data_IF_424637384344
#
_entry.id   IF_424637384344
#
_cell.length_a   1.000
_cell.length_b   1.000
_cell.length_c   1.000
_cell.angle_alpha   90.00
_cell.angle_beta   90.00
_cell.angle_gamma   90.00
#
_symmetry.space_group_name_H-M   'P 1'
#
loop_
_entity.id
_entity.type
_entity.pdbx_description
1 polymer ?
#
# COMPACT_ATOMS: atom_id res chain seq x y z
N UNK A 1 41.74 8.20 36.26
CA UNK A 1 41.45 7.74 34.70
C UNK A 1 40.14 7.54 35.20
N UNK A 2 39.42 8.33 34.25
CA UNK A 2 37.72 9.01 33.63
C UNK A 2 37.82 8.91 32.37
N UNK A 3 37.37 7.47 32.20
CA UNK A 3 37.23 7.04 30.77
C UNK A 3 35.94 8.01 30.03
N UNK A 4 36.29 9.45 29.48
CA UNK A 4 35.38 9.60 28.46
C UNK A 4 34.83 9.07 27.36
N UNK A 5 33.48 8.21 28.05
CA UNK A 5 32.39 7.77 26.51
C UNK A 5 32.83 8.38 25.48
N UNK A 6 33.28 8.22 24.14
CA UNK A 6 33.29 8.24 23.20
C UNK A 6 31.96 8.23 22.25
N UNK A 7 31.36 9.43 22.19
CA UNK A 7 30.13 9.41 21.85
C UNK A 7 29.96 9.30 20.43
N UNK A 8 29.66 8.24 19.71
CA UNK A 8 29.57 7.97 18.33
C UNK A 8 28.53 8.89 17.68
N UNK A 9 29.55 9.68 16.57
CA UNK A 9 29.04 10.10 15.16
C UNK A 9 27.24 10.07 15.28
N UNK A 10 26.42 11.04 15.12
CA UNK A 10 25.13 10.76 14.99
C UNK A 10 25.02 10.41 13.60
N UNK A 11 24.19 10.04 12.86
CA UNK A 11 24.00 9.51 11.72
C UNK A 11 23.25 11.11 11.06
N UNK A 12 23.73 11.93 10.04
CA UNK A 12 22.97 13.44 9.44
C UNK A 12 21.44 12.40 9.21
N UNK A 13 20.58 13.31 9.64
CA UNK A 13 19.33 13.19 9.16
C UNK A 13 19.29 13.52 7.64
N UNK A 14 17.66 12.24 7.33
CA UNK A 14 17.42 11.94 5.58
C UNK A 14 17.51 13.79 4.93
N UNK A 15 17.88 13.53 3.84
CA UNK A 15 17.67 14.91 3.08
C UNK A 15 16.43 15.47 3.04
N UNK A 16 15.28 15.91 3.36
CA UNK A 16 13.96 16.72 3.41
C UNK A 16 14.44 16.96 1.98
N UNK A 17 13.45 17.22 0.68
CA UNK A 17 13.15 17.26 -0.60
C UNK A 17 12.56 18.56 -0.92
N UNK A 18 11.14 18.46 0.29
CA UNK A 18 10.22 20.07 0.44
C UNK A 18 10.19 20.83 2.00
N UNK A 19 10.11 21.75 1.77
CA UNK A 19 9.33 22.16 3.20
C UNK A 19 8.81 21.23 3.93
N UNK A 20 7.68 20.55 4.08
CA UNK A 20 7.11 19.81 4.51
C UNK A 20 7.13 18.22 4.37
N UNK A 21 8.12 17.42 5.53
CA UNK A 21 8.54 16.29 5.40
C UNK A 21 7.45 15.00 5.09
N UNK A 22 6.19 15.95 5.75
CA UNK A 22 5.29 14.83 5.25
C UNK A 22 5.13 14.77 3.55
N UNK A 23 5.18 15.62 2.56
CA UNK A 23 5.15 15.21 1.36
C UNK A 23 6.16 14.10 0.83
N UNK A 24 7.71 14.59 1.51
CA UNK A 24 8.65 13.36 1.66
C UNK A 24 8.36 11.88 1.63
N UNK A 25 7.89 11.99 2.84
CA UNK A 25 7.17 10.51 3.02
C UNK A 25 6.19 10.07 2.22
N UNK A 26 5.36 10.81 2.36
CA UNK A 26 3.42 10.47 1.03
C UNK A 26 4.71 10.18 -0.33
N UNK A 27 5.42 10.40 -0.74
CA UNK A 27 6.28 10.20 -2.10
C UNK A 27 6.87 8.51 -1.73
N UNK A 28 7.22 8.63 -1.10
CA UNK A 28 8.00 7.19 -0.11
C UNK A 28 7.33 6.24 -0.17
N UNK A 29 5.90 6.53 0.63
CA UNK A 29 4.93 5.57 0.77
C UNK A 29 4.29 5.14 -0.81
N UNK A 30 4.14 6.38 -1.67
CA UNK A 30 3.51 5.95 -2.70
C UNK A 30 4.52 5.29 -3.87
N UNK A 31 5.72 5.10 -3.63
CA UNK A 31 6.35 4.24 -4.25
C UNK A 31 6.88 2.49 -3.67
N UNK A 32 6.50 2.65 -2.84
CA UNK A 32 6.50 1.38 -1.59
C UNK A 32 5.40 0.68 -2.39
N UNK A 33 4.24 1.02 -2.36
CA UNK A 33 2.99 0.99 -2.77
C UNK A 33 3.03 0.45 -4.60
N UNK A 34 3.81 1.36 -4.94
CA UNK A 34 3.79 0.76 -6.47
C UNK A 34 4.63 -0.24 -6.68
N UNK A 35 5.63 -0.48 -5.89
CA UNK A 35 6.36 -1.41 -5.76
C UNK A 35 6.12 -3.24 -5.28
N UNK A 36 5.15 -2.85 -4.31
CA UNK A 36 4.19 -3.73 -3.73
C UNK A 36 2.89 -4.42 -4.79
N UNK A 37 2.17 -3.40 -5.45
CA UNK A 37 1.31 -3.65 -6.30
C UNK A 37 2.31 -4.38 -7.64
N UNK A 38 3.79 -4.28 -7.79
CA UNK A 38 4.23 -4.91 -9.20
C UNK A 38 4.45 -6.58 -8.50
N UNK A 39 5.00 -6.53 -7.70
CA UNK A 39 4.94 -7.72 -6.89
C UNK A 39 3.91 -8.96 -6.58
N UNK A 40 2.68 -8.10 -7.00
CA UNK A 40 1.65 -8.77 -6.63
C UNK A 40 0.60 -8.95 -7.73
N UNK A 41 1.30 -8.16 -9.29
CA UNK A 41 1.10 -8.63 -9.78
C UNK A 41 1.91 -9.70 -11.12
N UNK A 42 3.00 -9.74 -10.47
CA UNK A 42 3.89 -10.57 -10.67
C UNK A 42 3.22 -11.82 -10.26
N UNK A 43 2.89 -12.67 -9.49
CA UNK A 43 2.35 -12.75 -8.30
C UNK A 43 1.37 -13.77 -8.85
N UNK A 44 -0.02 -12.92 -9.50
CA UNK A 44 -0.91 -12.99 -10.38
C UNK A 44 -0.54 -14.20 -11.28
N UNK A 45 0.38 -13.33 -12.47
CA UNK A 45 0.75 -13.40 -13.84
C UNK A 45 0.93 -15.12 -13.36
N UNK A 46 2.11 -15.62 -12.64
CA UNK A 46 2.50 -17.12 -11.68
C UNK A 46 1.77 -17.70 -11.89
N UNK A 47 0.51 -17.60 -10.55
CA UNK A 47 -0.80 -17.71 -10.27
C UNK A 47 -1.47 -18.64 -12.06
N UNK A 48 -1.37 -17.70 -12.66
CA UNK A 48 -2.87 -17.66 -14.40
C UNK A 48 -1.74 -18.89 -14.98
N UNK A 49 -0.20 -18.52 -14.77
CA UNK A 49 0.34 -19.70 -15.84
C UNK A 49 0.38 -21.15 -15.58
N UNK A 50 0.41 -21.11 -13.99
CA UNK A 50 0.30 -22.40 -13.48
C UNK A 50 -0.77 -22.93 -13.49
N UNK A 51 -2.25 -22.56 -13.25
CA UNK A 51 -3.30 -23.06 -13.25
C UNK A 51 -3.71 -23.30 -15.14
N UNK A 52 -3.43 -22.50 -15.91
CA UNK A 52 -3.10 -22.46 -17.53
C UNK A 52 -2.55 -24.11 -17.90
N UNK A 53 -1.02 -24.26 -17.29
CA UNK A 53 -0.49 -25.42 -17.22
C UNK A 53 -1.26 -27.06 -17.52
N UNK A 54 -1.92 -26.75 -16.05
CA UNK A 54 -2.78 -27.38 -15.42
C UNK A 54 -4.31 -27.94 -16.01
N UNK A 55 -4.32 -27.02 -17.64
CA UNK A 55 -5.73 -26.79 -17.89
C UNK A 55 -6.83 -26.94 -17.05
N UNK A 56 -6.59 -26.53 -15.90
CA UNK A 56 -7.79 -25.60 -15.57
C UNK A 56 -8.64 -24.29 -15.27
N UNK A 57 -7.78 -23.02 -15.37
CA UNK A 57 -8.09 -22.36 -16.21
C UNK A 57 -7.53 -21.52 -17.38
N UNK A 58 -7.77 -21.22 -18.43
CA UNK A 58 -6.94 -20.21 -19.44
C UNK A 58 -7.27 -18.90 -19.28
N UNK A 59 -6.67 -18.10 -20.10
CA UNK A 59 -6.54 -17.17 -20.10
C UNK A 59 -7.97 -16.31 -20.70
N UNK A 60 -8.70 -16.88 -21.78
CA UNK A 60 -10.05 -16.69 -22.33
C UNK A 60 -11.01 -16.82 -21.35
N UNK A 61 -11.05 -17.65 -20.55
CA UNK A 61 -11.85 -18.03 -19.31
C UNK A 61 -11.63 -17.14 -18.14
N UNK A 62 -10.92 -16.30 -18.11
CA UNK A 62 -10.88 -15.32 -17.46
C UNK A 62 -11.10 -14.24 -17.71
N UNK A 63 -10.68 -13.98 -19.11
CA UNK A 63 -11.24 -12.42 -20.31
C UNK A 63 -12.95 -12.46 -20.14
N UNK A 64 -13.42 -14.01 -20.08
CA UNK A 64 -15.16 -14.17 -20.29
C UNK A 64 -16.03 -14.13 -18.89
N UNK A 65 -14.96 -14.46 -17.75
CA UNK A 65 -16.07 -14.50 -16.95
C UNK A 65 -16.57 -13.43 -16.53
N UNK A 66 -18.03 -13.78 -15.85
CA UNK A 66 -19.02 -13.28 -15.65
C UNK A 66 -19.31 -13.19 -14.41
N UNK A 67 -18.95 -12.72 -12.88
CA UNK A 67 -19.21 -13.08 -11.50
C UNK A 67 -21.15 -13.03 -11.74
N UNK A 68 -21.54 -13.88 -10.70
CA UNK A 68 -22.65 -13.87 -10.19
C UNK A 68 -23.39 -12.74 -9.32
N UNK A 69 -24.33 -12.47 -9.32
CA UNK A 69 -24.66 -11.28 -8.47
C UNK A 69 -24.55 -11.58 -7.57
N UNK A 70 -24.42 -13.03 -6.83
CA UNK A 70 -24.38 -12.95 -5.50
C UNK A 70 -22.59 -13.26 -5.53
N UNK A 71 -21.64 -12.93 -6.45
CA UNK A 71 -20.71 -13.00 -6.10
C UNK A 71 -19.80 -11.19 -6.25
N UNK A 72 -20.92 -10.46 -6.73
CA UNK A 72 -20.79 -9.21 -7.07
C UNK A 72 -20.91 -8.29 -6.04
N UNK A 73 -22.26 -8.85 -5.44
CA UNK A 73 -22.49 -7.91 -4.25
C UNK A 73 -21.71 -8.23 -3.25
N UNK A 74 -21.29 -9.68 -2.80
CA UNK A 74 -19.77 -9.85 -1.95
C UNK A 74 -18.94 -9.12 -2.08
N UNK A 75 -18.17 -9.19 -3.24
CA UNK A 75 -17.10 -8.11 -3.67
C UNK A 75 -17.55 -6.95 -4.02
N UNK A 76 -18.48 -6.07 -3.67
CA UNK A 76 -19.09 -4.87 -3.84
C UNK A 76 -18.73 -4.51 -1.74
N UNK A 77 -19.15 -5.18 -0.74
CA UNK A 77 -18.99 -5.71 0.57
C UNK A 77 -17.74 -5.64 1.15
N UNK A 78 -16.75 -6.14 0.18
CA UNK A 78 -15.34 -6.51 0.68
C UNK A 78 -14.57 -5.26 0.29
N UNK A 79 -15.33 -4.72 -1.14
CA UNK A 79 -14.17 -3.40 -1.43
C UNK A 79 -14.58 -2.53 -0.72
N UNK A 80 -16.45 -2.42 -0.38
CA UNK A 80 -16.39 -1.14 0.69
C UNK A 80 -15.87 -0.69 2.15
N UNK A 81 -15.77 -2.44 2.50
CA UNK A 81 -14.85 -2.18 3.25
C UNK A 81 -13.36 -1.74 3.43
N UNK A 82 -12.78 -2.08 2.23
CA UNK A 82 -11.58 -2.03 2.03
C UNK A 82 -11.21 -0.21 2.05
N UNK A 83 -12.05 0.22 0.94
CA UNK A 83 -12.12 1.24 1.07
C UNK A 83 -12.45 2.52 2.45
N UNK A 84 -12.96 1.76 3.42
CA UNK A 84 -13.22 2.49 4.38
C UNK A 84 -12.34 2.15 5.61
N UNK A 85 -11.79 1.14 5.32
CA UNK A 85 -10.02 0.78 6.30
C UNK A 85 -9.18 2.12 6.14
N UNK A 86 -8.75 2.12 4.37
CA UNK A 86 -7.69 2.91 4.16
C UNK A 86 -8.07 4.20 3.83
N UNK A 87 -8.99 4.34 3.55
CA UNK A 87 -9.34 6.00 3.15
C UNK A 87 -10.34 6.68 4.30
N UNK A 88 -10.80 5.71 5.01
CA UNK A 88 -11.85 6.47 5.91
C UNK A 88 -10.63 6.92 7.31
N UNK A 89 -9.82 7.22 7.05
CA UNK A 89 -8.90 7.85 7.99
C UNK A 89 -8.98 9.53 7.42
N UNK A 90 -8.81 9.49 6.34
CA UNK A 90 -9.18 10.83 5.21
C UNK A 90 -10.13 11.99 6.46
N UNK A 91 -11.18 11.10 6.28
CA UNK A 91 -12.71 11.42 6.16
C UNK A 91 -13.31 11.97 7.83
N UNK A 92 -11.99 11.56 8.98
CA UNK A 92 -12.06 12.16 10.44
C UNK A 92 -11.86 13.38 10.53
N UNK A 93 -12.74 13.85 11.21
CA UNK A 93 -12.98 15.70 11.70
C UNK A 93 -11.47 15.28 12.32
N UNK A 94 -10.58 16.44 11.98
CA UNK A 94 -9.13 16.82 12.81
C UNK A 94 -8.91 17.78 13.44
N UNK A 95 -8.58 18.31 14.36
CA UNK A 95 -8.13 19.39 15.32
C UNK A 95 -6.88 19.65 15.27
N UNK A 96 -6.26 20.68 15.05
CA UNK A 96 -4.78 21.18 15.46
C UNK A 96 -4.39 20.23 16.92
N UNK A 97 -3.35 19.63 16.87
CA UNK A 97 -2.66 18.98 18.13
C UNK A 97 -2.47 20.32 19.09
N UNK A 98 -2.34 21.18 18.93
CA UNK A 98 -2.03 22.45 19.75
C UNK A 98 -2.80 23.74 19.31
N UNK A 99 -3.63 24.33 19.87
CA UNK A 99 -4.35 25.55 19.75
C UNK A 99 -3.51 26.64 18.90
N UNK A 100 -4.47 27.48 18.31
CA UNK A 100 -3.72 28.97 17.30
C UNK A 100 -3.72 29.64 18.41
N UNK A 101 -2.50 30.35 18.82
CA UNK A 101 -2.11 31.22 19.65
C UNK A 101 -2.73 32.77 19.89
#
# INVERSE_FOLDING_TARGET
MSTEKQNAPQPAPEPAFFDNPAIDNLIAVTLELGAELWVQRERMRVVEALLAEKGVVTQELIEQYMPSEEMQARSKTERDAFVQRVFGAFARETVKATPDA
#
